data_IF_223268568031
#
_entry.id   IF_223268568031
#
_cell.length_a   1.000
_cell.length_b   1.000
_cell.length_c   1.000
_cell.angle_alpha   90.00
_cell.angle_beta   90.00
_cell.angle_gamma   90.00
#
_symmetry.space_group_name_H-M   'P 1'
#
loop_
_entity.id
_entity.type
_entity.pdbx_description
1 polymer ?
#
# COMPACT_ATOMS: atom_id res chain seq x y z
N UNK A 1 13.04 19.32 22.63
CA UNK A 1 11.62 20.51 22.14
C UNK A 1 10.25 19.10 22.33
N UNK A 2 9.81 19.11 23.24
CA UNK A 2 8.78 18.56 23.84
C UNK A 2 6.92 18.86 22.72
N UNK A 3 7.16 18.21 21.92
CA UNK A 3 5.87 17.89 21.49
C UNK A 3 4.71 17.72 22.00
N UNK A 4 4.28 18.35 22.93
CA UNK A 4 3.18 17.78 23.54
C UNK A 4 1.69 18.28 22.75
N UNK A 5 1.89 17.21 21.85
CA UNK A 5 0.17 17.11 20.93
C UNK A 5 -0.87 16.82 22.36
N UNK A 6 -2.29 17.64 21.86
CA UNK A 6 -3.15 17.80 23.12
C UNK A 6 -4.12 16.50 22.65
N UNK A 7 -4.50 16.01 23.59
CA UNK A 7 -5.02 14.69 23.51
C UNK A 7 -6.86 14.69 23.05
N UNK A 8 -7.36 15.48 22.55
CA UNK A 8 -8.10 15.78 21.67
C UNK A 8 -8.00 15.77 20.39
N UNK A 9 -6.50 15.94 19.72
CA UNK A 9 -6.09 16.05 18.37
C UNK A 9 -5.58 14.80 18.30
N UNK A 10 -4.83 13.85 19.22
CA UNK A 10 -4.25 12.32 18.86
C UNK A 10 -5.36 11.43 18.60
N UNK A 11 -6.65 11.40 19.24
CA UNK A 11 -7.67 11.03 18.72
C UNK A 11 -7.67 11.04 17.66
N UNK A 12 -8.33 12.47 16.72
CA UNK A 12 -8.46 12.43 15.73
C UNK A 12 -7.60 11.90 14.60
N UNK A 13 -6.12 11.93 14.51
CA UNK A 13 -4.95 11.26 13.84
C UNK A 13 -4.90 9.92 13.95
N UNK A 14 -5.23 9.15 14.88
CA UNK A 14 -5.55 8.13 14.86
C UNK A 14 -6.40 7.26 13.95
N UNK A 15 -7.62 7.86 14.56
CA UNK A 15 -8.47 7.30 13.55
C UNK A 15 -8.99 7.63 11.69
N UNK A 16 -8.07 8.90 11.67
CA UNK A 16 -7.68 9.39 9.97
C UNK A 16 -6.45 8.45 9.70
N UNK A 17 -5.79 7.66 10.56
CA UNK A 17 -5.03 6.83 9.88
C UNK A 17 -5.66 5.48 9.74
N UNK A 18 -5.98 5.33 10.46
CA UNK A 18 -7.39 3.71 10.48
C UNK A 18 -8.34 3.74 9.09
N UNK A 19 -8.72 4.97 9.29
CA UNK A 19 -9.10 5.43 7.93
C UNK A 19 -8.85 5.26 6.59
N UNK A 20 -7.66 6.36 6.28
CA UNK A 20 -6.62 6.05 5.19
C UNK A 20 -6.07 4.98 4.84
N UNK A 21 -6.18 3.74 5.86
CA UNK A 21 -5.39 2.81 5.65
C UNK A 21 -6.81 1.90 5.55
N UNK A 22 -7.61 1.80 5.71
CA UNK A 22 -8.99 1.13 5.23
C UNK A 22 -9.00 1.44 3.67
N UNK A 23 -9.24 2.93 3.49
CA UNK A 23 -9.40 3.80 2.10
C UNK A 23 -8.69 2.62 0.68
N UNK A 24 -7.02 2.68 1.45
CA UNK A 24 -5.94 2.16 0.58
C UNK A 24 -6.14 0.72 -0.04
N UNK A 25 -7.15 0.14 1.24
CA UNK A 25 -6.98 -1.17 0.78
C UNK A 25 -8.07 -1.62 0.09
N UNK A 26 -9.01 -0.36 -0.13
CA UNK A 26 -10.12 -1.31 -0.92
C UNK A 26 -9.79 -0.38 -2.81
N UNK A 27 -9.15 0.75 -2.64
CA UNK A 27 -8.21 1.34 -3.56
C UNK A 27 -7.39 0.13 -3.90
N UNK A 28 -6.35 -0.42 -3.43
CA UNK A 28 -5.76 -1.69 -3.86
C UNK A 28 -6.57 -2.51 -4.61
N UNK A 29 -7.66 -3.03 -3.87
CA UNK A 29 -8.59 -4.00 -4.25
C UNK A 29 -9.10 -3.36 -5.32
N UNK A 30 -9.69 -2.22 -5.80
CA UNK A 30 -10.09 -1.74 -7.28
C UNK A 30 -8.61 -1.92 -8.23
N UNK A 31 -7.15 -1.41 -8.21
CA UNK A 31 -6.76 -1.03 -8.77
C UNK A 31 -6.31 -2.97 -9.50
N UNK A 32 -5.92 -3.70 -8.28
CA UNK A 32 -6.13 -5.28 -9.12
C UNK A 32 -7.24 -5.76 -9.60
N UNK A 33 -8.40 -5.48 -9.69
CA UNK A 33 -9.35 -5.62 -10.23
C UNK A 33 -9.31 -5.12 -11.57
N UNK A 34 -9.21 -3.81 -11.94
CA UNK A 34 -9.48 -2.97 -12.98
C UNK A 34 -8.11 -3.73 -14.34
N UNK A 35 -6.94 -4.14 -13.44
CA UNK A 35 -5.55 -4.76 -13.70
C UNK A 35 -5.95 -5.76 -14.46
N UNK A 36 -6.43 -7.20 -13.10
CA UNK A 36 -7.02 -8.31 -13.77
C UNK A 36 -7.68 -8.42 -14.89
N UNK A 37 -8.79 -7.81 -15.00
CA UNK A 37 -10.03 -7.85 -16.33
C UNK A 37 -9.36 -7.39 -17.49
N UNK A 38 -8.26 -6.02 -17.15
CA UNK A 38 -7.20 -5.97 -18.75
C UNK A 38 -6.81 -7.51 -18.99
N UNK A 39 -5.86 -7.83 -18.40
CA UNK A 39 -5.41 -9.06 -19.10
C UNK A 39 -6.12 -10.20 -19.14
N UNK A 40 -7.39 -10.18 -18.49
CA UNK A 40 -8.14 -11.52 -18.82
C UNK A 40 -9.30 -11.22 -20.08
N UNK A 41 -9.12 -10.22 -20.74
CA UNK A 41 -9.86 -9.72 -21.69
C UNK A 41 -9.29 -10.48 -22.71
N UNK A 42 -10.76 -11.42 -23.43
CA UNK A 42 -10.25 -11.93 -24.65
C UNK A 42 -10.09 -11.10 -26.42
N UNK A 43 -10.85 -10.30 -25.61
CA UNK A 43 -10.39 -8.71 -26.69
C UNK A 43 -10.16 -7.52 -26.39
N UNK A 44 -8.82 -7.52 -26.58
CA UNK A 44 -8.22 -6.02 -26.28
C UNK A 44 -8.53 -4.99 -27.12
N UNK A 45 -9.85 -4.51 -26.90
CA UNK A 45 -9.94 -3.03 -27.66
C UNK A 45 -8.83 -1.84 -26.88
N UNK A 46 -8.12 -1.87 -26.12
CA UNK A 46 -7.34 -0.68 -25.35
C UNK A 46 -5.86 -1.27 -25.17
N UNK A 47 -4.75 -0.87 -25.66
CA UNK A 47 -3.66 -0.79 -26.24
C UNK A 47 -2.86 -0.39 -24.20
N UNK A 48 -1.76 -0.63 -24.58
CA UNK A 48 -1.02 -0.64 -22.91
C UNK A 48 -1.02 0.43 -22.77
N UNK A 49 -0.74 1.40 -23.66
CA UNK A 49 -0.82 2.94 -23.60
C UNK A 49 -1.70 3.16 -23.04
N UNK A 50 -3.03 2.76 -23.60
CA UNK A 50 -4.12 3.35 -22.68
C UNK A 50 -4.67 3.09 -21.60
N UNK A 51 -4.14 1.74 -21.35
CA UNK A 51 -4.26 1.03 -20.01
C UNK A 51 -3.67 1.55 -18.64
N UNK A 52 -2.32 1.55 -19.17
CA UNK A 52 -1.64 2.76 -18.42
C UNK A 52 -1.74 3.86 -18.07
N UNK A 53 -2.84 4.80 -18.62
CA UNK A 53 -3.48 5.97 -18.43
C UNK A 53 -4.62 5.93 -17.89
N UNK A 54 -5.42 4.51 -17.92
CA UNK A 54 -6.63 4.65 -16.99
C UNK A 54 -6.06 4.55 -16.06
N UNK A 55 -4.98 3.33 -15.41
CA UNK A 55 -4.32 3.14 -14.33
C UNK A 55 -3.64 4.61 -13.34
N UNK A 56 -3.15 4.90 -14.56
CA UNK A 56 -2.65 6.47 -13.75
C UNK A 56 -3.87 7.23 -13.45
N UNK A 57 -4.97 7.14 -13.86
CA UNK A 57 -5.98 8.70 -13.81
C UNK A 57 -6.88 7.71 -12.48
N UNK A 58 -6.76 6.35 -12.00
CA UNK A 58 -7.38 6.01 -11.26
C UNK A 58 -6.47 6.44 -10.02
N UNK A 59 -5.32 5.95 -9.77
CA UNK A 59 -4.28 6.83 -8.93
C UNK A 59 -4.33 8.55 -8.67
N UNK A 60 -4.53 9.24 -9.57
CA UNK A 60 -4.06 10.31 -9.49
C UNK A 60 -6.28 10.89 -8.89
N UNK A 61 -6.72 10.30 -9.18
CA UNK A 61 -8.38 10.65 -8.76
C UNK A 61 -8.79 9.84 -6.96
N UNK A 62 -7.85 8.70 -6.99
CA UNK A 62 -7.27 8.39 -5.31
C UNK A 62 -6.52 9.34 -4.82
N UNK A 63 -5.59 9.66 -5.03
CA UNK A 63 -4.72 11.01 -4.46
C UNK A 63 -5.20 12.22 -3.98
N UNK A 64 -6.12 12.75 -4.74
CA UNK A 64 -7.13 13.92 -4.59
C UNK A 64 -7.68 13.81 -3.86
N UNK A 65 -8.90 12.55 -3.50
CA UNK A 65 -9.43 11.74 -2.63
C UNK A 65 -8.89 11.85 -1.27
N UNK A 66 -7.84 11.40 -1.36
CA UNK A 66 -7.28 11.21 0.24
C UNK A 66 -6.54 12.91 0.43
N UNK A 67 -6.12 13.43 -0.47
CA UNK A 67 -5.63 15.43 0.06
C UNK A 67 -6.81 15.76 0.70
N UNK A 68 -8.39 15.71 -0.12
CA UNK A 68 -9.35 16.15 0.32
C UNK A 68 -10.07 15.56 1.93
N UNK A 69 -9.56 14.48 1.91
CA UNK A 69 -9.79 13.49 3.69
C UNK A 69 -8.81 14.16 4.38
N UNK A 70 -7.71 13.97 4.01
CA UNK A 70 -6.32 14.11 4.85
C UNK A 70 -6.20 15.75 5.06
N UNK A 71 -6.64 16.77 4.48
CA UNK A 71 -6.17 18.16 4.61
C UNK A 71 -5.09 18.66 4.02
N UNK A 72 -4.56 17.75 3.28
CA UNK A 72 -2.85 18.13 3.10
C UNK A 72 -2.53 17.29 1.84
N UNK A 73 -1.22 17.68 0.88
CA UNK A 73 -1.20 17.20 -0.33
C UNK A 73 -0.77 15.67 -0.54
N UNK A 74 -0.97 15.09 -1.19
CA UNK A 74 -0.41 13.82 -1.87
C UNK A 74 1.07 13.75 -1.90
N UNK A 75 1.61 14.61 -1.58
CA UNK A 75 3.58 15.09 -1.66
C UNK A 75 3.63 14.46 -0.25
N UNK A 76 2.64 15.62 0.81
CA UNK A 76 3.27 15.11 2.30
C UNK A 76 2.07 14.41 2.96
N UNK A 77 1.68 13.33 2.44
CA UNK A 77 0.17 12.43 2.89
C UNK A 77 1.59 11.13 3.51
N UNK A 78 2.28 10.68 2.41
CA UNK A 78 2.93 9.76 2.73
C UNK A 78 3.98 9.71 3.75
N UNK A 79 4.48 11.14 4.34
CA UNK A 79 5.41 11.71 5.44
C UNK A 79 4.86 11.75 6.25
N UNK A 80 3.64 12.45 6.31
CA UNK A 80 2.34 12.71 7.63
C UNK A 80 1.98 11.29 8.10
N UNK A 81 2.00 10.29 7.02
CA UNK A 81 1.39 8.83 7.53
C UNK A 81 2.13 8.26 8.49
N UNK A 82 3.67 8.09 8.01
CA UNK A 82 4.74 7.28 8.36
C UNK A 82 5.14 7.89 9.81
N UNK A 83 5.17 9.29 10.24
CA UNK A 83 5.43 10.28 11.28
C UNK A 83 4.27 10.01 11.84
N UNK A 84 3.34 9.67 11.86
CA UNK A 84 2.21 9.91 12.81
C UNK A 84 2.26 8.82 13.58
N UNK A 85 2.04 7.76 12.35
CA UNK A 85 1.63 6.10 12.84
C UNK A 85 2.88 5.67 13.74
N UNK A 86 4.36 6.48 13.33
CA UNK A 86 5.67 6.07 13.96
C UNK A 86 5.66 6.65 15.57
N UNK A 87 5.17 7.93 15.69
CA UNK A 87 4.91 8.43 16.87
C UNK A 87 4.07 8.08 17.80
N UNK A 88 2.53 7.72 17.26
CA UNK A 88 1.67 6.60 18.00
C UNK A 88 2.39 5.62 18.75
N UNK A 89 3.21 4.83 17.90
CA UNK A 89 3.99 3.11 18.50
C UNK A 89 4.90 3.55 19.60
N UNK A 90 5.91 4.79 18.61
CA UNK A 90 6.81 4.89 19.95
C UNK A 90 6.41 5.20 21.27
N UNK A 91 5.32 6.50 21.21
CA UNK A 91 4.76 7.04 22.59
C UNK A 91 4.34 5.96 23.62
N UNK A 92 3.90 4.76 22.90
CA UNK A 92 2.71 3.87 23.56
C UNK A 92 4.23 2.75 24.38
N UNK A 93 5.50 2.66 23.20
CA UNK A 93 6.19 2.13 24.08
C UNK A 93 6.78 2.51 25.00
N UNK A 94 7.65 3.86 24.87
CA UNK A 94 8.04 4.58 26.00
C UNK A 94 7.36 4.95 27.10
N UNK A 95 6.09 4.91 26.93
CA UNK A 95 4.81 5.04 28.33
C UNK A 95 4.83 3.42 28.64
N UNK A 96 5.36 2.47 28.30
CA UNK A 96 4.55 1.25 28.82
C UNK A 96 3.66 0.66 28.31
N UNK A 97 2.81 1.76 27.62
CA UNK A 97 1.68 0.94 26.97
C UNK A 97 1.67 -0.73 27.48
N UNK A 98 0.43 -1.20 27.36
CA UNK A 98 -0.43 -2.60 27.40
C UNK A 98 0.16 -3.72 26.06
N UNK A 99 0.45 -4.62 26.28
CA UNK A 99 0.90 -5.11 24.99
C UNK A 99 0.39 -5.34 23.75
N UNK A 100 -1.45 -5.26 23.78
CA UNK A 100 -2.78 -4.96 23.13
C UNK A 100 -2.71 -3.91 22.68
N UNK A 101 -2.58 -2.89 23.27
CA UNK A 101 -2.48 -0.84 22.56
C UNK A 101 -0.79 -0.91 21.66
N UNK A 102 -0.15 -1.73 22.07
CA UNK A 102 1.24 -1.80 21.09
C UNK A 102 0.86 -2.32 20.10
N UNK A 103 0.60 -3.60 20.46
CA UNK A 103 -0.10 -4.83 19.20
C UNK A 103 -0.34 -3.89 18.29
N UNK A 104 -2.19 -3.22 18.40
CA UNK A 104 -2.85 -2.65 17.55
C UNK A 104 -1.99 -1.61 16.83
N UNK A 105 -1.81 -0.53 17.59
CA UNK A 105 -0.25 0.82 17.13
C UNK A 105 0.66 -0.34 15.60
N UNK A 106 1.59 -1.58 16.23
CA UNK A 106 2.40 -2.08 15.05
C UNK A 106 1.47 -2.24 14.36
N UNK A 107 0.32 -2.41 14.29
CA UNK A 107 -0.83 -3.03 12.87
C UNK A 107 -1.13 -1.79 11.85
N UNK A 108 -1.15 -1.03 13.04
CA UNK A 108 -1.97 0.52 12.13
C UNK A 108 -0.40 0.98 11.48
N UNK A 109 0.91 0.73 12.03
CA UNK A 109 2.48 0.93 11.26
C UNK A 109 2.69 0.51 10.51
N UNK A 110 2.67 -1.00 10.44
CA UNK A 110 2.50 -2.01 9.31
C UNK A 110 1.91 -1.65 8.54
N UNK A 111 0.29 -1.63 8.05
CA UNK A 111 -0.02 -1.32 7.22
C UNK A 111 -0.34 0.01 6.46
N UNK A 112 -0.05 1.18 6.98
CA UNK A 112 0.27 2.39 6.86
C UNK A 112 1.81 2.15 5.81
N UNK A 113 2.47 2.07 6.47
CA UNK A 113 4.40 1.47 5.36
C UNK A 113 3.64 0.05 4.39
N UNK A 114 2.85 -0.05 4.53
CA UNK A 114 2.28 -1.25 3.50
C UNK A 114 1.61 -0.96 2.07
N UNK A 115 1.17 0.41 2.33
CA UNK A 115 0.39 1.22 1.70
C UNK A 115 1.05 1.91 0.91
N UNK A 116 1.67 2.40 1.96
CA UNK A 116 3.52 3.73 1.04
C UNK A 116 4.11 2.90 -0.27
N UNK A 117 4.08 1.56 -0.09
CA UNK A 117 4.54 0.88 -0.70
C UNK A 117 4.46 0.20 -1.63
N UNK A 118 2.72 0.15 -1.85
CA UNK A 118 1.59 -0.35 -2.25
C UNK A 118 1.59 0.88 -3.53
N UNK A 119 0.96 2.19 -3.06
CA UNK A 119 0.97 3.41 -4.22
C UNK A 119 2.07 3.09 -4.72
N UNK A 120 3.54 3.15 -4.84
CA UNK A 120 4.64 3.37 -5.15
C UNK A 120 4.78 1.85 -6.12
N UNK A 121 4.33 0.73 -5.84
CA UNK A 121 4.24 -0.39 -7.15
C UNK A 121 3.26 -0.43 -7.84
N UNK A 122 1.55 0.55 -7.91
CA UNK A 122 0.79 0.87 -8.40
C UNK A 122 1.03 1.61 -9.71
N UNK A 123 1.88 2.88 -9.57
CA UNK A 123 2.25 3.82 -10.30
C UNK A 123 3.76 3.03 -10.95
N UNK A 124 4.15 2.57 -10.36
CA UNK A 124 5.00 1.73 -11.32
C UNK A 124 4.73 0.85 -12.38
N UNK A 125 3.67 -0.19 -11.93
CA UNK A 125 3.23 -1.11 -12.60
C UNK A 125 2.21 -0.21 -13.95
N UNK A 126 1.58 0.57 -13.39
CA UNK A 126 1.02 1.34 -14.57
C UNK A 126 2.00 2.02 -15.55
N UNK A 127 2.94 2.59 -15.33
CA UNK A 127 3.66 3.21 -16.01
C UNK A 127 4.80 1.84 -16.48
N UNK A 128 5.16 0.73 -15.64
CA UNK A 128 5.25 -0.47 -16.85
C UNK A 128 4.76 -1.04 -17.76
N UNK A 129 3.55 -0.82 -18.16
CA UNK A 129 2.89 -1.31 -19.22
C UNK A 129 3.41 -0.88 -20.06
N UNK A 130 3.76 0.22 -20.32
CA UNK A 130 3.71 0.91 -22.34
C UNK A 130 5.66 0.63 -21.80
N UNK A 131 6.53 0.63 -21.02
CA UNK A 131 7.97 0.68 -21.46
C UNK A 131 8.47 -0.44 -20.41
N UNK A 132 8.38 -2.08 -20.60
CA UNK A 132 8.79 -2.81 -19.37
C UNK A 132 10.26 -3.08 -20.00
N UNK A 133 10.58 -3.01 -21.02
CA UNK A 133 12.07 -2.95 -21.52
C UNK A 133 13.07 -1.98 -21.34
N UNK A 134 12.65 -0.66 -20.89
CA UNK A 134 13.19 0.51 -19.91
C UNK A 134 13.44 0.75 -18.22
N UNK A 135 12.41 0.30 -18.08
CA UNK A 135 12.45 0.10 -16.25
C UNK A 135 13.65 -0.31 -15.92
N UNK A 136 14.72 0.11 -14.98
CA UNK A 136 15.69 -0.26 -14.25
C UNK A 136 15.31 -1.39 -13.27
N UNK A 137 16.06 -2.33 -13.15
CA UNK A 137 15.78 -2.77 -11.71
C UNK A 137 16.04 -2.40 -10.53
N UNK A 138 16.83 -1.29 -10.72
CA UNK A 138 17.04 -0.22 -9.32
C UNK A 138 15.58 0.37 -8.74
N UNK A 139 14.97 0.82 -10.05
CA UNK A 139 13.34 1.59 -9.78
C UNK A 139 12.56 0.94 -9.00
N UNK A 140 12.70 -0.71 -9.47
CA UNK A 140 11.54 -1.52 -8.60
C UNK A 140 12.63 -1.75 -7.37
N UNK A 141 13.31 -2.08 -7.46
CA UNK A 141 14.35 -2.22 -5.89
C UNK A 141 14.28 -1.33 -5.25
N UNK A 142 14.51 -0.10 -5.12
CA UNK A 142 14.36 1.63 -4.51
C UNK A 142 13.19 1.43 -4.05
N UNK A 143 11.43 0.60 -4.57
CA UNK A 143 10.54 1.09 -3.66
C UNK A 143 10.21 -0.15 -3.08
N UNK A 144 10.89 -1.38 -3.13
CA UNK A 144 10.55 -2.55 -1.93
C UNK A 144 11.94 -2.07 -1.13
N UNK A 145 12.66 -2.16 -1.40
CA UNK A 145 13.90 -1.86 -0.23
C UNK A 145 13.48 -1.01 1.04
N UNK A 146 12.74 0.25 0.20
CA UNK A 146 13.01 1.43 0.92
C UNK A 146 11.94 1.24 2.31
N UNK A 147 11.12 0.76 1.41
CA UNK A 147 9.51 0.82 2.71
C UNK A 147 10.31 -0.65 3.93
N UNK A 148 10.62 -2.34 3.18
CA UNK A 148 10.79 -2.45 3.90
C UNK A 148 12.30 -2.37 5.19
N UNK A 149 13.37 -1.30 4.61
CA UNK A 149 14.37 -1.16 5.44
C UNK A 149 13.85 -0.15 6.63
N UNK A 150 12.69 0.50 6.10
CA UNK A 150 12.26 1.34 7.29
C UNK A 150 11.81 1.04 8.06
N UNK A 151 10.64 -0.28 7.66
CA UNK A 151 9.89 -1.06 8.91
C UNK A 151 10.97 -1.77 9.86
N UNK A 152 11.76 -2.60 8.97
CA UNK A 152 13.03 -3.60 9.94
C UNK A 152 13.66 -2.01 11.22
N UNK A 153 14.52 -1.07 10.75
CA UNK A 153 14.50 -0.21 11.55
C UNK A 153 13.88 0.76 12.36
N UNK A 154 12.18 0.93 12.17
CA UNK A 154 11.41 0.94 13.45
C UNK A 154 11.50 0.05 14.13
N UNK A 155 10.97 -1.43 13.93
CA UNK A 155 10.90 -2.71 14.90
C UNK A 155 12.17 -2.92 15.50
N UNK A 156 13.46 -2.34 15.38
CA UNK A 156 14.42 -2.86 15.87
C UNK A 156 14.87 -1.36 16.78
N UNK A 157 14.75 -0.22 16.61
CA UNK A 157 14.65 1.11 17.11
C UNK A 157 13.79 1.05 18.29
N UNK A 158 13.04 0.70 18.33
CA UNK A 158 12.21 1.17 19.42
C UNK A 158 12.45 -0.96 20.93
N UNK A 159 12.17 -0.33 21.77
CA UNK A 159 12.51 -0.82 23.20
C UNK A 159 11.37 -2.05 23.41
N UNK A 160 10.67 -2.55 22.33
CA UNK A 160 9.72 -3.50 22.70
C UNK A 160 10.14 -4.93 23.23
N UNK A 161 9.48 -5.27 23.65
CA UNK A 161 9.47 -6.93 24.53
C UNK A 161 9.39 -7.81 22.66
N UNK A 162 10.19 -8.68 23.17
CA UNK A 162 10.98 -9.64 22.03
C UNK A 162 9.94 -10.71 20.96
N UNK A 163 8.53 -10.73 21.75
CA UNK A 163 7.36 -11.05 21.31
C UNK A 163 6.88 -10.31 20.53
N UNK A 164 6.47 -8.46 20.88
CA UNK A 164 5.80 -8.06 19.82
C UNK A 164 6.99 -7.53 18.53
N UNK A 165 7.88 -8.06 18.74
CA UNK A 165 9.56 -7.62 17.53
C UNK A 165 8.37 -8.72 16.33
N UNK A 166 8.64 -10.10 17.18
CA UNK A 166 8.53 -11.46 16.12
C UNK A 166 7.23 -11.21 15.39
N UNK A 167 5.91 -10.63 16.44
CA UNK A 167 4.71 -10.73 15.76
C UNK A 167 4.80 -9.35 14.88
N UNK A 168 5.50 -8.23 15.13
CA UNK A 168 5.49 -6.95 14.09
C UNK A 168 6.30 -7.51 13.14
N UNK A 169 7.58 -8.56 12.92
CA UNK A 169 7.54 -8.92 11.95
C UNK A 169 7.20 -9.86 10.72
N UNK A 170 6.63 -10.65 11.76
CA UNK A 170 5.87 -11.72 11.07
C UNK A 170 4.55 -11.01 10.21
N UNK A 171 3.93 -10.63 10.95
CA UNK A 171 2.98 -9.55 10.45
C UNK A 171 3.15 -8.71 9.04
N UNK A 172 4.17 -7.75 9.24
CA UNK A 172 5.06 -7.21 8.24
C UNK A 172 5.03 -8.37 7.47
N UNK A 173 5.29 -9.51 7.21
CA UNK A 173 5.82 -10.37 5.68
C UNK A 173 4.75 -10.84 5.48
N UNK A 174 3.74 -10.97 6.36
CA UNK A 174 2.75 -11.90 5.64
C UNK A 174 1.60 -10.48 5.36
N UNK A 175 1.51 -9.54 5.74
CA UNK A 175 0.60 -8.54 5.31
C UNK A 175 0.77 -7.64 3.96
N UNK A 176 2.61 -7.16 3.93
CA UNK A 176 3.15 -6.56 2.35
C UNK A 176 3.21 -7.82 1.34
N UNK A 177 2.99 -8.99 1.50
CA UNK A 177 3.08 -9.94 0.78
C UNK A 177 1.69 -10.39 0.05
N UNK A 178 0.52 -10.52 0.71
CA UNK A 178 -0.73 -9.97 0.41
C UNK A 178 -1.52 -8.83 -0.13
N UNK A 179 -0.62 -7.94 0.19
CA UNK A 179 -0.82 -6.17 -0.40
C UNK A 179 0.06 -6.17 -1.02
N UNK A 180 0.44 -6.83 -2.17
CA UNK A 180 1.32 -6.40 -3.31
C UNK A 180 0.80 -6.10 -4.47
N UNK A 181 0.08 -4.93 -4.77
CA UNK A 181 -0.52 -4.20 -6.06
C UNK A 181 -0.41 -4.53 -7.34
N UNK A 182 -0.80 -5.38 -8.04
CA UNK A 182 -0.04 -6.15 -9.24
C UNK A 182 0.25 -6.75 -9.45
N UNK A 183 0.86 -7.58 -8.59
CA UNK A 183 1.81 -9.07 -7.88
C UNK A 183 1.01 -10.18 -7.28
N UNK A 184 1.01 -11.51 -8.08
CA UNK A 184 -0.12 -12.71 -7.20
C UNK A 184 1.40 -13.12 -6.22
N UNK A 185 0.86 -12.74 -4.93
CA UNK A 185 2.00 -13.64 -4.09
C UNK A 185 2.48 -14.50 -4.02
N UNK A 186 2.11 -15.78 -5.47
CA UNK A 186 3.30 -17.11 -5.68
C UNK A 186 4.44 -16.35 -6.64
N UNK A 187 4.17 -14.84 -6.89
CA UNK A 187 5.26 -14.73 -7.84
C UNK A 187 6.21 -13.96 -6.90
N UNK A 188 5.94 -13.47 -5.52
CA UNK A 188 6.99 -13.02 -4.52
C UNK A 188 8.08 -14.19 -4.26
N UNK A 189 9.10 -14.21 -4.86
CA UNK A 189 10.45 -14.67 -4.85
C UNK A 189 11.02 -15.02 -3.84
N UNK A 190 11.65 -15.73 -3.19
CA UNK A 190 12.73 -15.82 -2.18
C UNK A 190 13.86 -15.88 -2.56
N UNK A 191 15.07 -15.46 -2.12
CA UNK A 191 16.31 -16.24 -2.60
C UNK A 191 16.43 -17.82 -1.78
N UNK A 192 17.11 -18.05 -2.32
CA UNK A 192 17.27 -19.42 -1.38
C UNK A 192 17.86 -19.39 0.11
N UNK A 193 17.22 -20.11 0.93
CA UNK A 193 17.63 -19.60 2.71
C UNK A 193 17.69 -18.34 3.00
N UNK A 194 16.86 -17.16 2.38
CA UNK A 194 17.10 -16.33 3.13
C UNK A 194 15.45 -15.78 3.13
N UNK A 195 15.32 -14.48 3.56
CA UNK A 195 13.71 -13.76 3.60
C UNK A 195 13.91 -12.96 2.90
N UNK A 196 15.05 -12.65 2.07
CA UNK A 196 14.90 -11.83 1.27
C UNK A 196 14.43 -12.34 -0.44
N UNK A 197 13.68 -10.79 -0.56
CA UNK A 197 12.49 -10.95 -2.39
C UNK A 197 14.16 -11.24 -3.16
N UNK A 198 13.95 -11.94 -4.32
CA UNK A 198 14.91 -12.11 -5.48
C UNK A 198 13.96 -11.09 -6.74
N UNK A 199 14.23 -9.67 -6.50
CA UNK A 199 13.50 -8.51 -6.95
C UNK A 199 13.98 -8.86 -8.46
N UNK A 200 15.32 -9.60 -8.96
CA UNK A 200 15.16 -9.40 -10.27
C UNK A 200 14.37 -10.51 -11.26
N UNK A 201 14.28 -11.44 -10.41
CA UNK A 201 13.10 -12.51 -10.74
C UNK A 201 12.10 -12.36 -10.57
N UNK A 202 11.50 -11.65 -9.58
CA UNK A 202 9.93 -11.20 -9.65
C UNK A 202 9.88 -10.07 -10.85
N UNK A 203 10.96 -9.46 -11.44
CA UNK A 203 10.55 -7.97 -12.11
C UNK A 203 10.79 -8.80 -13.34
N UNK A 204 11.54 -9.86 -13.37
CA UNK A 204 11.44 -10.83 -14.97
C UNK A 204 10.50 -11.72 -15.40
N UNK A 205 9.38 -12.17 -13.90
CA UNK A 205 8.19 -12.74 -13.73
C UNK A 205 7.32 -11.57 -14.47
N UNK A 206 7.10 -10.63 -14.40
CA UNK A 206 6.22 -9.23 -14.24
C UNK A 206 6.47 -9.46 -15.67
N UNK A 207 7.52 -8.97 -16.49
CA UNK A 207 7.84 -8.89 -17.87
C UNK A 207 7.31 -9.79 -18.74
N UNK A 208 7.40 -11.45 -18.02
CA UNK A 208 7.06 -12.02 -19.03
C UNK A 208 5.45 -12.28 -19.17
N UNK A 209 5.07 -11.66 -17.81
CA UNK A 209 3.26 -11.57 -17.39
C UNK A 209 2.91 -10.73 -18.66
N UNK A 210 3.53 -9.63 -19.22
CA UNK A 210 3.17 -8.11 -19.38
C UNK A 210 3.27 -8.53 -21.23
N UNK A 211 4.40 -9.19 -21.38
CA UNK A 211 4.60 -9.08 -22.54
C UNK A 211 4.05 -10.50 -23.22
N UNK A 212 3.56 -11.67 -22.56
CA UNK A 212 3.34 -12.92 -23.11
C UNK A 212 1.46 -12.36 -22.78
N UNK A 213 1.20 -11.44 -21.86
CA UNK A 213 0.12 -11.49 -21.69
C UNK A 213 -0.79 -12.40 -20.87
N UNK A 214 -0.04 -13.20 -19.94
CA UNK A 214 -0.52 -13.86 -18.84
C UNK A 214 -1.00 -13.68 -17.62
N UNK A 215 -2.35 -14.24 -17.35
CA UNK A 215 -2.50 -13.51 -15.73
C UNK A 215 -1.35 -14.84 -14.47
N UNK A 216 -0.32 -15.45 -15.01
CA UNK A 216 0.25 -16.29 -14.06
C UNK A 216 0.76 -15.59 -13.00
N UNK A 217 1.03 -14.03 -13.07
CA UNK A 217 1.44 -13.18 -11.80
C UNK A 217 0.77 -11.78 -11.67
N UNK A 218 -0.14 -11.85 -12.38
CA UNK A 218 -1.47 -10.65 -12.06
C UNK A 218 -2.80 -11.57 -10.98
N UNK A 219 -2.18 -10.50 -9.98
CA UNK A 219 -3.82 -10.68 -9.10
C UNK A 219 -4.95 -11.54 -9.83
N UNK A 220 -6.04 -12.17 -8.97
CA UNK A 220 -7.22 -12.89 -9.75
C UNK A 220 -8.38 -12.05 -9.91
N UNK A 221 -9.40 -11.75 -10.64
CA UNK A 221 -10.21 -10.56 -10.41
C UNK A 221 -11.08 -10.92 -9.40
N UNK A 222 -11.31 -9.78 -8.27
CA UNK A 222 -11.44 -9.92 -6.87
C UNK A 222 -13.40 -10.04 -7.65
N UNK A 223 -13.46 -11.20 -6.85
CA UNK A 223 -15.30 -11.42 -7.12
C UNK A 223 -16.34 -10.73 -6.99
N UNK A 224 -15.96 -9.96 -5.40
CA UNK A 224 -17.01 -8.81 -4.55
C UNK A 224 -16.79 -7.42 -5.24
N UNK A 225 -15.89 -7.55 -6.38
CA UNK A 225 -15.92 -5.90 -7.06
C UNK A 225 -17.20 -5.13 -7.88
N UNK A 226 -17.49 -6.34 -8.33
CA UNK A 226 -18.34 -6.18 -9.64
C UNK A 226 -20.23 -6.43 -8.42
N UNK A 227 -20.18 -6.64 -7.23
CA UNK A 227 -21.74 -7.09 -7.01
C UNK A 227 -21.60 -6.08 -5.96
N UNK A 228 -21.22 -5.11 -5.20
CA UNK A 228 -21.21 -4.29 -3.64
C UNK A 228 -21.08 -2.84 -3.73
N UNK A 229 -19.89 -3.07 -4.62
CA UNK A 229 -19.12 -1.44 -4.25
C UNK A 229 -19.00 -0.03 -5.40
N UNK A 230 -19.92 -0.72 -6.43
CA UNK A 230 -20.16 0.97 -7.50
C UNK A 230 -20.75 1.45 -7.06
N UNK A 231 -21.64 1.15 -6.33
CA UNK A 231 -22.83 1.76 -5.59
C UNK A 231 -22.73 2.90 -4.53
N UNK A 232 -21.31 2.04 -3.71
CA UNK A 232 -20.78 3.57 -2.47
C UNK A 232 -19.80 4.62 -2.76
N UNK A 233 -18.76 3.94 -3.64
CA UNK A 233 -17.86 4.85 -4.26
C UNK A 233 -18.73 6.30 -4.73
N UNK A 234 -20.04 5.36 -5.97
CA UNK A 234 -20.75 6.63 -6.30
C UNK A 234 -21.71 7.70 -5.46
N UNK A 235 -22.29 7.00 -4.29
CA UNK A 235 -23.48 7.54 -3.44
C UNK A 235 -23.27 8.04 -1.74
N UNK A 236 -21.47 8.09 -1.71
CA UNK A 236 -21.26 8.32 -0.19
C UNK A 236 -21.35 9.60 -0.98
N UNK A 237 -21.71 10.92 -0.94
CA UNK A 237 -21.71 12.26 -1.13
C UNK A 237 -21.50 12.52 0.79
N UNK A 238 -20.54 12.72 0.81
CA UNK A 238 -19.83 13.03 2.46
C UNK A 238 -20.32 14.58 2.30
N UNK A 239 -21.70 14.63 2.76
CA UNK A 239 -22.21 16.07 3.29
C UNK A 239 -20.98 16.86 4.02
N UNK A 240 -20.07 17.53 3.52
CA UNK A 240 -19.30 18.65 3.74
C UNK A 240 -20.21 19.85 3.77
N UNK A 241 -20.93 20.22 4.76
CA UNK A 241 -21.46 21.29 4.40
C UNK A 241 -20.77 22.55 4.47
N UNK A 242 -20.49 22.87 3.49
CA UNK A 242 -19.84 24.55 2.78
C UNK A 242 -21.39 25.20 3.94
N UNK A 243 -20.69 25.54 4.80
CA UNK A 243 -21.74 26.55 5.61
C UNK A 243 -21.11 28.24 5.21
N UNK A 244 -22.29 28.64 5.09
CA UNK A 244 -21.80 30.10 3.74
C UNK A 244 -20.48 31.29 3.55
#
# INVERSE_FOLDING_TARGET
>A
MDLCFPRSAVSNNLELLSFLNEYDEKFGNHFDYELSRWFASQIKITSNAEKSQELLGLLDDHDAEMESIAGITSEQLDDFREKQSYAFLSTAVLNNATEDEVGKLVEIYMRTMTFIRARKLQNFTASFLVQPWKTRLSDFEDILISADRRVLDAINSLDMLDNLKSLAKEFWKSYSSAHTPGIKESCLVYRSNSETLDYDEILDRIRVAIMMQVTSCIPPEYEGWDSVEKTKYEEEDFGIHKEP
#
